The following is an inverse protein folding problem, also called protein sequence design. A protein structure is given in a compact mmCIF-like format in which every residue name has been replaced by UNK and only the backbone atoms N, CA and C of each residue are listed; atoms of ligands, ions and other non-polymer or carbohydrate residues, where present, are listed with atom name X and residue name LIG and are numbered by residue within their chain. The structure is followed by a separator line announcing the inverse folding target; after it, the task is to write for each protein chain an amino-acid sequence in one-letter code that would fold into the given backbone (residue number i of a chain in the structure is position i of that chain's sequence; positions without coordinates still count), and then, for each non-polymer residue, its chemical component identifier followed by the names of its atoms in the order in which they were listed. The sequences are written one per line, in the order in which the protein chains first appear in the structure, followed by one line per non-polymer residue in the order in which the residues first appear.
data_IF_704358161750
#
_entry.id   IF_704358161750
#
_cell.length_a   1.000
_cell.length_b   1.000
_cell.length_c   1.000
_cell.angle_alpha   90.00
_cell.angle_beta   90.00
_cell.angle_gamma   90.00
#
_symmetry.space_group_name_H-M   'P 1'
#
loop_
_entity.id
_entity.type
_entity.pdbx_description
1 polymer ?
#
# COMPACT_ATOMS: atom_id res chain seq x y z
N UNK A 1 -19.09 -9.16 -5.84
CA UNK A 1 -17.55 -9.88 -5.49
C UNK A 1 -17.12 -8.40 -4.97
N UNK A 2 -16.80 -7.41 -4.94
CA UNK A 2 -16.47 -6.32 -4.26
C UNK A 2 -17.38 -6.33 -2.75
N UNK A 3 -18.52 -6.34 -3.18
CA UNK A 3 -19.74 -5.64 -2.12
C UNK A 3 -19.15 -6.29 -1.15
N UNK A 4 -19.25 -7.81 -1.16
CA UNK A 4 -19.11 -8.87 -0.09
C UNK A 4 -17.73 -9.15 0.57
N UNK A 5 -16.62 -8.64 0.32
CA UNK A 5 -14.76 -9.12 0.26
C UNK A 5 -14.34 -7.65 0.71
N UNK A 6 -14.89 -6.71 -0.37
CA UNK A 6 -13.54 -5.10 0.01
C UNK A 6 -14.73 -4.39 0.29
N UNK A 7 -15.65 -3.89 0.65
CA UNK A 7 -16.50 -2.66 0.51
C UNK A 7 -16.69 -2.58 1.92
N UNK A 8 -16.61 -3.92 3.15
CA UNK A 8 -16.65 -3.59 4.29
C UNK A 8 -15.44 -2.34 5.08
N UNK A 9 -14.30 -2.71 4.26
CA UNK A 9 -13.21 -1.72 4.26
C UNK A 9 -13.16 -0.38 3.63
N UNK A 10 -13.41 -0.64 2.21
CA UNK A 10 -13.50 0.37 1.07
C UNK A 10 -14.64 1.07 0.62
N UNK A 11 -15.86 0.86 1.10
CA UNK A 11 -17.09 1.45 0.64
C UNK A 11 -18.26 1.38 2.10
N UNK A 12 -17.36 1.78 3.25
CA UNK A 12 -18.14 1.50 4.88
C UNK A 12 -18.12 3.01 5.27
N UNK A 13 -18.45 3.04 6.64
CA UNK A 13 -18.14 3.76 7.71
C UNK A 13 -16.38 4.22 8.11
N UNK A 14 -15.60 2.90 7.66
CA UNK A 14 -14.40 2.33 7.83
C UNK A 14 -13.19 3.03 7.52
N UNK A 15 -13.73 3.24 5.84
CA UNK A 15 -12.98 4.25 4.90
C UNK A 15 -12.56 5.33 6.01
N UNK A 16 -10.86 5.47 5.58
CA UNK A 16 -10.19 6.57 6.08
C UNK A 16 -10.04 6.69 7.43
N UNK A 17 -10.41 5.38 8.23
CA UNK A 17 -9.83 5.47 9.64
C UNK A 17 -8.90 4.27 9.64
N UNK A 18 -8.90 4.38 11.02
CA UNK A 18 -7.25 3.30 11.30
C UNK A 18 -8.10 2.00 11.16
N UNK A 19 -7.42 0.88 10.55
CA UNK A 19 -7.72 -0.31 10.93
C UNK A 19 -6.55 -1.18 11.81
N UNK A 20 -6.95 -1.89 12.43
CA UNK A 20 -5.67 -2.86 13.70
C UNK A 20 -4.74 -3.58 12.52
N UNK A 21 -3.27 -3.32 13.14
CA UNK A 21 -2.41 -4.21 12.20
C UNK A 21 -2.52 -5.45 12.46
N UNK A 22 -3.27 -6.06 12.93
CA UNK A 22 -3.65 -7.47 12.94
C UNK A 22 -4.89 -7.64 12.05
N UNK A 23 -5.50 -7.30 11.77
CA UNK A 23 -6.70 -6.99 10.49
C UNK A 23 -6.26 -7.09 9.30
N UNK A 24 -5.23 -6.14 9.21
CA UNK A 24 -4.46 -6.20 8.02
C UNK A 24 -3.23 -7.04 7.56
N UNK A 25 -2.45 -7.22 8.04
CA UNK A 25 -1.32 -8.37 8.32
C UNK A 25 -0.16 -7.67 7.74
N UNK A 26 -0.44 -6.66 7.55
CA UNK A 26 0.79 -5.85 6.87
C UNK A 26 2.28 -5.66 7.17
N UNK A 27 3.36 -5.47 6.63
CA UNK A 27 4.58 -5.19 7.53
C UNK A 27 4.60 -4.34 8.41
N UNK A 28 4.91 -4.27 9.55
CA UNK A 28 4.71 -3.65 11.00
C UNK A 28 5.67 -2.96 11.00
N UNK A 29 7.16 -2.93 10.29
CA UNK A 29 8.22 -1.92 10.78
C UNK A 29 8.14 -0.62 10.88
N UNK A 30 7.16 -0.07 9.80
CA UNK A 30 7.19 1.70 10.04
C UNK A 30 5.68 2.04 10.62
N UNK A 31 5.19 1.10 11.25
CA UNK A 31 4.49 1.29 12.71
C UNK A 31 5.17 1.40 14.08
N UNK A 32 5.77 -0.19 13.93
CA UNK A 32 6.76 0.07 15.27
C UNK A 32 8.23 1.42 14.99
N UNK A 33 8.52 1.65 13.91
CA UNK A 33 9.60 2.65 13.78
C UNK A 33 8.78 4.66 14.48
N UNK A 34 7.68 4.58 14.53
CA UNK A 34 7.02 5.75 14.52
C UNK A 34 7.07 5.88 16.02
N UNK A 35 6.71 6.83 16.74
CA UNK A 35 7.25 6.95 18.17
C UNK A 35 6.32 8.62 18.71
N UNK A 36 4.93 8.66 19.39
CA UNK A 36 4.55 9.68 18.96
C UNK A 36 5.40 10.70 19.98
N UNK A 37 6.07 10.46 20.88
CA UNK A 37 7.12 11.33 21.11
C UNK A 37 8.26 12.10 20.20
N UNK A 38 8.05 11.59 18.45
CA UNK A 38 9.08 11.88 17.52
C UNK A 38 8.58 12.97 17.13
N UNK A 39 7.02 12.93 16.97
CA UNK A 39 6.29 13.63 17.04
C UNK A 39 5.85 15.01 17.15
N UNK A 40 5.64 15.11 18.98
CA UNK A 40 5.94 16.41 19.58
C UNK A 40 6.73 16.66 19.73
N UNK A 41 8.68 16.06 19.67
CA UNK A 41 9.83 17.16 19.31
C UNK A 41 9.61 17.38 17.76
N UNK A 42 9.19 17.04 16.84
CA UNK A 42 8.86 17.73 15.63
C UNK A 42 7.96 18.44 15.68
N UNK A 43 6.74 18.52 16.40
CA UNK A 43 5.94 19.90 16.14
C UNK A 43 6.13 20.85 16.43
N UNK A 44 6.88 20.05 17.95
CA UNK A 44 7.59 21.39 18.92
C UNK A 44 8.81 22.58 17.57
N UNK A 45 10.03 21.68 17.16
CA UNK A 45 10.94 22.46 16.23
C UNK A 45 9.92 23.14 15.39
N UNK A 46 9.09 23.00 14.64
CA UNK A 46 8.41 23.88 13.44
C UNK A 46 7.68 24.52 14.27
N UNK A 47 6.87 24.95 15.45
CA UNK A 47 6.54 25.93 16.19
C UNK A 47 7.45 27.05 16.36
N UNK A 48 8.56 26.56 16.90
CA UNK A 48 10.10 27.14 17.45
C UNK A 48 10.16 27.69 15.93
N UNK A 49 10.20 27.57 14.99
CA UNK A 49 10.45 27.68 13.56
C UNK A 49 9.36 29.35 13.33
N UNK A 50 8.28 29.37 13.89
CA UNK A 50 7.28 30.09 13.42
C UNK A 50 6.73 29.95 11.98
N UNK A 51 6.79 28.12 11.92
CA UNK A 51 6.10 27.91 10.92
C UNK A 51 4.75 27.32 11.46
N UNK A 52 3.29 27.93 10.43
CA UNK A 52 2.29 27.60 10.53
C UNK A 52 2.04 26.24 9.77
N UNK A 53 1.33 24.90 10.36
CA UNK A 53 1.05 23.82 9.85
C UNK A 53 0.27 22.75 10.70
N UNK A 54 -0.66 22.28 10.00
CA UNK A 54 -1.29 21.09 10.89
C UNK A 54 -0.10 20.06 11.22
N UNK A 55 -0.22 19.97 12.68
CA UNK A 55 0.87 19.33 13.81
C UNK A 55 0.64 17.78 12.57
N UNK A 56 1.59 16.59 13.49
CA UNK A 56 1.40 15.20 13.75
C UNK A 56 1.07 14.71 14.13
N UNK A 57 0.76 13.62 14.02
CA UNK A 57 -0.04 12.96 15.46
C UNK A 57 0.81 12.66 16.06
N UNK A 58 0.50 12.93 17.83
CA UNK A 58 1.28 13.03 18.41
C UNK A 58 1.17 11.05 19.28
N UNK A 59 -0.10 10.58 19.04
CA UNK A 59 -0.13 9.21 19.36
C UNK A 59 0.86 8.14 18.91
N UNK A 60 1.28 7.03 19.51
CA UNK A 60 1.91 5.67 18.86
C UNK A 60 0.56 5.79 17.71
N UNK A 61 1.23 4.85 16.51
CA UNK A 61 -0.03 4.42 15.56
C UNK A 61 -0.51 2.90 16.48
N UNK A 62 -1.04 2.63 16.00
CA UNK A 62 -1.87 1.04 15.74
C UNK A 62 -2.38 0.51 15.21
N UNK A 63 -1.75 0.76 14.16
CA UNK A 63 -2.85 0.66 12.30
C UNK A 63 -2.19 1.44 11.42
N UNK A 64 -3.25 0.62 10.34
CA UNK A 64 -2.69 1.96 8.88
C UNK A 64 -4.40 2.17 8.27
N UNK A 65 -4.73 3.17 7.52
CA UNK A 65 -5.49 3.68 7.02
C UNK A 65 -6.34 3.19 6.21
N UNK A 66 -7.43 2.68 5.94
CA UNK A 66 -8.37 2.00 4.80
C UNK A 66 -8.27 2.94 3.75
N UNK A 67 -7.54 2.95 2.80
CA UNK A 67 -7.59 3.67 1.72
C UNK A 67 -8.63 3.94 1.16
N UNK A 68 -9.10 5.46 0.78
CA UNK A 68 -9.85 5.55 -0.63
C UNK A 68 -9.46 5.11 -2.09
N UNK A 69 -10.87 4.33 -2.69
CA UNK A 69 -10.18 3.71 -4.30
C UNK A 69 -10.02 4.79 -5.18
N UNK A 70 -10.55 5.92 -4.71
CA UNK A 70 -10.56 6.57 -6.08
C UNK A 70 -8.94 7.32 -6.54
N UNK A 71 -8.86 6.80 -8.01
CA UNK A 71 -7.58 6.75 -8.46
C UNK A 71 -6.83 6.09 -7.97
N UNK A 72 -7.27 4.90 -7.46
CA UNK A 72 -6.11 3.47 -7.05
C UNK A 72 -5.41 2.85 -7.82
N UNK A 73 -6.05 2.84 -9.35
CA UNK A 73 -4.53 2.36 -10.88
C UNK A 73 -3.84 3.16 -10.67
N UNK A 74 -3.80 4.55 -10.28
CA UNK A 74 -2.75 5.35 -10.43
C UNK A 74 -1.78 5.51 -9.39
N UNK A 75 -1.98 4.48 -7.94
CA UNK A 75 -1.32 4.59 -6.57
C UNK A 75 -0.57 3.65 -6.13
N UNK A 76 -0.12 2.92 -7.74
CA UNK A 76 1.42 1.71 -7.54
C UNK A 76 2.43 2.55 -7.58
N UNK A 77 3.42 1.39 -6.81
CA UNK A 77 3.10 0.45 -5.94
C UNK A 77 2.25 0.73 -4.43
N UNK A 78 1.55 -0.67 -4.61
CA UNK A 78 0.70 -1.07 -3.28
C UNK A 78 1.32 -1.05 -1.96
N UNK A 79 0.38 -1.18 -0.65
CA UNK A 79 0.71 -1.79 0.62
C UNK A 79 1.38 -0.03 0.72
N UNK A 80 1.62 -0.38 2.20
CA UNK A 80 1.74 1.25 2.28
C UNK A 80 3.27 1.40 2.52
N UNK A 81 4.39 0.23 2.01
CA UNK A 81 5.74 0.34 1.88
C UNK A 81 6.12 0.37 0.37
N UNK A 82 4.64 0.36 -0.26
CA UNK A 82 4.84 0.06 -1.86
C UNK A 82 6.14 -1.20 -2.34
N UNK A 83 5.62 -2.22 -1.79
CA UNK A 83 6.10 -3.77 -1.80
C UNK A 83 5.40 -4.34 -2.39
N UNK A 84 4.11 -4.28 -3.22
CA UNK A 84 3.52 -4.94 -4.25
C UNK A 84 3.37 -4.20 -5.35
N UNK A 85 3.87 -4.50 -6.56
CA UNK A 85 4.07 -3.49 -8.07
C UNK A 85 2.79 -3.33 -8.69
N UNK A 86 1.65 -4.28 -8.54
CA UNK A 86 0.90 -4.02 -9.13
C UNK A 86 -0.56 -4.68 -8.54
N UNK A 87 -1.74 -4.22 -9.07
CA UNK A 87 -2.89 -4.41 -8.31
C UNK A 87 -3.22 -5.95 -8.75
N UNK A 88 -3.02 -6.35 -9.62
CA UNK A 88 -3.08 -8.33 -9.98
C UNK A 88 -2.06 -8.65 -9.24
N UNK A 89 -0.78 -8.38 -8.65
CA UNK A 89 -0.03 -9.03 -7.91
C UNK A 89 -0.59 -8.75 -5.80
N UNK A 90 -1.50 -7.29 -5.89
CA UNK A 90 -1.79 -7.46 -4.46
C UNK A 90 -3.33 -8.18 -4.27
N UNK A 91 -3.85 -8.78 -5.12
CA UNK A 91 -4.69 -10.02 -5.35
C UNK A 91 -4.41 -10.92 -5.47
N UNK A 92 -2.79 -11.46 -5.49
CA UNK A 92 -2.32 -12.87 -5.04
C UNK A 92 -1.94 -13.02 -3.73
N UNK A 93 -1.73 -14.81 -3.42
CA UNK A 93 -1.17 -15.06 -1.97
C UNK A 93 0.11 -14.06 -1.57
N UNK A 94 0.50 -13.76 -0.85
CA UNK A 94 1.68 -13.27 -0.20
C UNK A 94 2.96 -13.93 -1.09
N UNK A 95 2.72 -15.14 -0.69
CA UNK A 95 3.48 -16.39 -1.10
C UNK A 95 3.86 -16.23 -2.56
N UNK A 96 2.94 -16.01 -3.51
CA UNK A 96 3.69 -15.72 -4.74
C UNK A 96 3.48 -14.17 -5.31
N UNK A 97 3.46 -13.63 -4.92
CA UNK A 97 3.74 -11.89 -4.83
C UNK A 97 5.41 -11.88 -5.40
N UNK A 98 5.94 -10.82 -6.00
CA UNK A 98 7.18 -10.70 -6.31
C UNK A 98 8.13 -10.28 -5.49
N UNK A 99 8.82 -11.11 -4.96
CA UNK A 99 9.98 -11.09 -3.67
C UNK A 99 11.35 -9.91 -4.30
N UNK A 100 11.07 -9.70 -5.67
CA UNK A 100 12.10 -8.72 -6.39
C UNK A 100 11.60 -7.89 -7.24
N UNK A 101 11.89 -7.01 -7.34
CA UNK A 101 11.33 -5.43 -8.74
C UNK A 101 12.41 -4.47 -8.75
N UNK A 102 12.15 -3.88 -9.95
CA UNK A 102 12.42 -2.34 -9.69
C UNK A 102 11.23 -0.85 -9.64
N UNK A 103 11.53 0.06 -9.07
CA UNK A 103 11.00 0.60 -9.33
C UNK A 103 11.17 2.17 -9.71
N UNK A 104 10.54 3.18 -10.35
CA UNK A 104 10.66 4.19 -11.00
C UNK A 104 11.22 4.37 -12.12
N UNK A 105 10.67 3.42 -12.94
CA UNK A 105 10.39 3.18 -14.47
C UNK A 105 9.24 3.49 -14.35
N UNK A 106 8.95 4.50 -15.18
CA UNK A 106 7.37 5.03 -15.45
C UNK A 106 6.60 4.72 -16.41
N UNK A 107 6.82 3.28 -17.25
CA UNK A 107 5.98 2.59 -18.09
C UNK A 107 5.14 2.00 -17.11
N UNK A 108 3.74 2.44 -17.39
CA UNK A 108 2.51 1.62 -16.93
C UNK A 108 2.24 0.69 -17.66
N UNK A 109 1.61 -0.51 -17.10
CA UNK A 109 0.63 -1.09 -17.64
C UNK A 109 -0.60 -1.42 -17.22
N UNK A 110 -1.29 -1.34 -18.41
CA UNK A 110 -2.73 -1.32 -17.61
C UNK A 110 -3.28 -2.89 -17.34
N UNK A 111 -2.84 -3.75 -17.65
CA UNK A 111 -3.72 -5.23 -17.62
C UNK A 111 -3.50 -5.66 -16.54
N UNK A 112 -1.85 -4.98 -15.72
CA UNK A 112 -2.14 -5.77 -13.99
C UNK A 112 -1.72 -4.54 -13.54
N UNK A 113 -2.13 -3.49 -13.91
CA UNK A 113 -2.28 -2.02 -12.99
C UNK A 113 -1.39 -1.69 -12.39
N UNK A 114 -0.05 -0.79 -12.50
CA UNK A 114 1.03 -0.87 -12.29
C UNK A 114 1.76 -0.21 -13.17
N UNK A 115 3.16 -0.22 -12.73
CA UNK A 115 4.24 0.32 -13.27
C UNK A 115 4.93 -1.24 -13.98
N UNK A 116 5.75 -1.09 -14.86
CA UNK A 116 6.53 -2.30 -15.37
C UNK A 116 7.49 -2.32 -14.24
N UNK A 117 8.24 -3.34 -14.35
CA UNK A 117 8.45 -3.70 -12.80
C UNK A 117 9.42 -4.58 -12.75
N UNK A 118 9.85 -5.53 -13.55
CA UNK A 118 10.81 -6.48 -14.03
C UNK A 118 11.46 -6.58 -15.32
N UNK A 119 11.32 -5.51 -16.76
CA UNK A 119 12.38 -5.94 -17.84
C UNK A 119 13.47 -5.13 -17.72
N UNK A 120 13.98 -5.52 -18.33
CA UNK A 120 15.51 -4.69 -18.78
C UNK A 120 15.53 -3.24 -18.55
N UNK A 121 14.66 -2.51 -18.95
CA UNK A 121 14.49 -1.14 -19.14
C UNK A 121 14.42 -0.84 -17.71
N UNK A 122 13.08 -1.76 -16.97
CA UNK A 122 12.74 -1.27 -15.42
C UNK A 122 14.34 -1.60 -14.56
N UNK A 123 15.01 -2.34 -14.85
CA UNK A 123 16.33 -2.75 -14.23
C UNK A 123 17.11 -1.84 -14.55
N UNK A 124 17.61 -0.90 -15.00
CA UNK A 124 18.40 0.08 -15.98
C UNK A 124 17.83 1.28 -15.51
N UNK A 125 16.62 1.33 -15.21
CA UNK A 125 16.16 2.93 -15.22
C UNK A 125 15.58 2.94 -13.30
N UNK A 126 15.44 1.81 -12.82
CA UNK A 126 14.56 2.16 -11.51
C UNK A 126 15.70 1.29 -10.26
N UNK A 127 15.07 1.51 -9.27
CA UNK A 127 15.88 1.36 -7.94
C UNK A 127 15.46 -0.22 -7.46
N UNK A 128 16.44 -1.09 -7.21
CA UNK A 128 16.19 -2.22 -6.77
C UNK A 128 14.97 -2.63 -5.49
N UNK A 129 14.00 -3.50 -5.77
CA UNK A 129 13.58 -3.26 -4.86
C UNK A 129 13.11 -4.73 -3.87
N UNK A 130 13.75 -5.41 -2.86
CA UNK A 130 13.53 -6.60 -2.15
C UNK A 130 12.90 -6.65 -1.07
N UNK A 131 11.90 -7.80 -1.15
CA UNK A 131 11.06 -7.77 -0.03
C UNK A 131 11.60 -8.51 0.92
N UNK A 132 12.58 -8.96 1.12
CA UNK A 132 13.41 -10.03 2.40
C UNK A 132 14.11 -8.95 3.53
N UNK A 133 14.31 -7.32 2.84
CA UNK A 133 14.77 -6.16 3.56
C UNK A 133 13.61 -6.04 4.66
N UNK A 134 14.11 -5.99 6.08
CA UNK A 134 13.58 -5.09 7.09
C UNK A 134 12.76 -4.12 6.49
N UNK A 135 11.26 -4.23 6.44
CA UNK A 135 10.67 -3.04 6.39
C UNK A 135 9.46 -3.08 4.57
N UNK A 136 10.50 -3.88 4.32
CA UNK A 136 9.84 -4.20 2.87
C UNK A 136 9.25 -5.42 2.37
N UNK A 137 8.21 -6.12 3.84
CA UNK A 137 7.87 -7.12 3.61
C UNK A 137 6.64 -6.71 2.77
N UNK A 138 5.98 -8.02 2.27
CA UNK A 138 5.02 -7.96 1.04
C UNK A 138 3.28 -8.49 1.49
N UNK A 139 3.67 -9.11 2.57
CA UNK A 139 2.78 -9.93 3.46
C UNK A 139 1.57 -8.89 3.70
N UNK A 140 0.18 -9.67 4.03
CA UNK A 140 -1.13 -8.82 4.17
C UNK A 140 -1.66 -8.80 2.97
N UNK A 141 -2.67 -7.55 3.50
CA UNK A 141 -4.22 -7.65 2.98
C UNK A 141 -4.46 -9.02 2.06
N UNK A 142 -4.65 -9.89 2.31
CA UNK A 142 -4.98 -11.57 1.60
C UNK A 142 -6.34 -11.38 1.12
N UNK A 143 -6.95 -10.29 1.03
CA UNK A 143 -8.57 -10.13 0.60
C UNK A 143 -8.72 -10.39 -0.76
N UNK A 144 -9.55 -11.10 -1.56
CA UNK A 144 -9.56 -11.89 -2.71
C UNK A 144 -8.38 -12.93 -3.61
N UNK A 145 -7.61 -13.31 -2.56
CA UNK A 145 -6.80 -13.99 -3.38
C UNK A 145 -7.38 -15.56 -3.50
N UNK A 146 -8.30 -15.85 -2.75
CA UNK A 146 -9.13 -17.04 -3.01
C UNK A 146 -10.03 -17.41 -4.64
N UNK A 147 -10.26 -15.90 -4.66
CA UNK A 147 -10.82 -15.86 -6.51
C UNK A 147 -9.95 -16.28 -7.72
N UNK A 148 -10.72 -17.59 -8.46
CA UNK A 148 -10.39 -18.01 -9.70
C UNK A 148 -10.11 -16.46 -10.34
N UNK A 149 -8.85 -16.91 -11.36
CA UNK A 149 -8.88 -16.11 -12.36
C UNK A 149 -9.82 -14.75 -12.90
N UNK A 150 -10.41 -15.43 -13.75
CA UNK A 150 -11.55 -15.00 -13.90
C UNK A 150 -11.92 -13.57 -13.19
N UNK A 151 -12.21 -14.01 -11.79
CA UNK A 151 -13.00 -13.41 -11.24
C UNK A 151 -12.01 -12.07 -10.18
N UNK A 152 -11.03 -12.71 -10.05
CA UNK A 152 -9.92 -11.63 -9.86
C UNK A 152 -9.46 -10.21 -11.25
N UNK A 153 -9.73 -10.81 -12.62
CA UNK A 153 -9.88 -9.98 -13.45
C UNK A 153 -10.71 -8.96 -13.52
N UNK A 154 -12.10 -9.52 -13.87
CA UNK A 154 -13.29 -9.09 -13.12
C UNK A 154 -13.32 -7.70 -12.22
N UNK A 155 -12.63 -7.79 -10.69
CA UNK A 155 -12.32 -7.61 -9.70
C UNK A 155 -11.66 -6.46 -10.18
N UNK A 156 -10.47 -6.16 -10.98
CA UNK A 156 -9.87 -5.32 -11.34
C UNK A 156 -10.07 -4.42 -12.20
N UNK A 157 -10.91 -4.72 -13.01
CA UNK A 157 -11.56 -3.80 -14.24
C UNK A 157 -12.66 -2.96 -13.56
N UNK A 158 -13.22 -3.74 -12.38
CA UNK A 158 -14.53 -2.81 -11.67
C UNK A 158 -13.76 -1.58 -10.67
N UNK A 159 -12.56 -1.88 -9.80
CA UNK A 159 -11.41 -0.65 -9.16
C UNK A 159 -10.70 0.03 -10.13
N UNK A 160 -10.78 -0.37 -11.28
CA UNK A 160 -10.60 0.57 -12.39
C UNK A 160 -11.29 1.65 -12.48
N UNK A 161 -12.54 1.96 -12.45
CA UNK A 161 -13.62 2.61 -12.31
C UNK A 161 -13.63 3.67 -10.93
N UNK A 162 -13.00 2.90 -10.42
CA UNK A 162 -12.72 4.51 -8.82
C UNK A 162 -11.63 5.42 -9.37
#
# INVERSE_FOLDING_TARGET
MFDKNCAACHASARIGTVLPLAEVGTDRNRIDSWRGQSAIAANKAVKDMGVERKGLVEADPTGYIAAFLDGIWLKAPYLHNGSVPTLRNLLEPAAQRPKLFYRGYDVYDPANVGFISKRPEAERAGTKYEVERKGNGNQGHELGVAFPAQERDALIEFVKTH
#
